data_IF_629064542237
#
_entry.id   IF_629064542237
#
_cell.length_a   1.000
_cell.length_b   1.000
_cell.length_c   1.000
_cell.angle_alpha   90.00
_cell.angle_beta   90.00
_cell.angle_gamma   90.00
#
_symmetry.space_group_name_H-M   'P 1'
#
loop_
_entity.id
_entity.type
_entity.pdbx_description
1 polymer ?
#
# COMPACT_ATOMS: atom_id res chain seq x y z
N UNK A 1 -28.68 56.34 -6.37
CA UNK A 1 -28.13 54.63 -5.40
C UNK A 1 -27.46 54.09 -6.25
N UNK A 2 -25.97 54.29 -5.93
CA UNK A 2 -24.55 53.95 -6.61
C UNK A 2 -24.61 53.40 -5.64
N UNK A 3 -24.34 51.88 -6.60
CA UNK A 3 -24.16 50.13 -5.56
C UNK A 3 -22.55 49.89 -6.27
N UNK A 4 -21.84 50.61 -5.29
CA UNK A 4 -20.22 50.49 -5.36
C UNK A 4 -19.71 48.84 -5.17
N UNK A 5 -19.57 48.30 -5.84
CA UNK A 5 -18.76 46.83 -6.07
C UNK A 5 -17.85 46.61 -5.79
N UNK A 6 -17.06 46.01 -4.55
CA UNK A 6 -15.48 45.96 -4.63
C UNK A 6 -15.07 45.26 -5.72
N UNK A 7 -13.87 45.36 -5.41
CA UNK A 7 -12.64 44.53 -6.87
C UNK A 7 -12.77 43.40 -6.36
N UNK A 8 -12.56 42.03 -7.16
CA UNK A 8 -12.63 40.87 -7.19
C UNK A 8 -11.36 40.32 -6.32
N UNK A 9 -10.12 41.52 -6.49
CA UNK A 9 -8.92 41.05 -5.38
C UNK A 9 -8.85 40.75 -3.95
N UNK A 10 -10.46 41.28 -3.37
CA UNK A 10 -10.45 41.39 -2.21
C UNK A 10 -11.03 39.86 -1.51
N UNK A 11 -11.60 39.20 -2.62
CA UNK A 11 -11.64 37.48 -2.34
C UNK A 11 -10.88 36.64 -2.49
N UNK A 12 -10.26 36.90 -3.13
CA UNK A 12 -8.94 35.71 -3.47
C UNK A 12 -7.78 35.85 -2.48
N UNK A 13 -7.63 37.33 -1.70
CA UNK A 13 -6.83 37.03 -0.48
C UNK A 13 -7.36 36.52 0.30
N UNK A 14 -8.42 36.79 0.53
CA UNK A 14 -9.26 36.31 1.95
C UNK A 14 -9.41 34.51 2.21
N UNK A 15 -9.48 33.84 0.87
CA UNK A 15 -9.51 32.52 0.43
C UNK A 15 -8.03 31.72 0.69
N UNK A 16 -7.05 33.08 0.21
CA UNK A 16 -5.55 32.51 0.38
C UNK A 16 -5.22 32.84 2.18
N UNK A 17 -5.85 33.13 2.39
CA UNK A 17 -5.61 33.46 4.23
C UNK A 17 -6.45 32.00 4.82
N UNK A 18 -7.46 32.00 4.47
CA UNK A 18 -8.49 30.70 4.66
C UNK A 18 -7.46 29.35 4.29
N UNK A 19 -6.73 29.37 3.07
CA UNK A 19 -6.44 28.25 2.91
C UNK A 19 -4.80 27.94 3.42
N UNK A 20 -4.10 28.90 4.41
CA UNK A 20 -3.13 29.29 5.22
C UNK A 20 -1.60 29.30 3.87
N UNK A 21 -1.52 29.25 2.95
CA UNK A 21 -1.07 29.95 1.69
C UNK A 21 -0.43 31.25 2.18
N UNK A 22 -0.90 32.27 2.65
CA UNK A 22 0.04 33.62 2.97
C UNK A 22 -0.07 33.59 4.48
N UNK A 23 1.28 33.29 4.90
CA UNK A 23 1.49 33.78 6.47
C UNK A 23 1.50 35.56 6.46
N UNK A 24 0.87 36.29 7.16
CA UNK A 24 1.30 36.91 8.18
C UNK A 24 2.94 37.49 8.30
N UNK A 25 2.94 38.68 7.40
CA UNK A 25 4.70 39.09 7.79
C UNK A 25 5.16 40.21 9.49
N UNK A 26 5.36 39.12 10.39
CA UNK A 26 5.55 39.45 11.66
C UNK A 26 7.12 40.67 11.77
N UNK A 27 7.11 41.64 11.96
CA UNK A 27 8.56 42.25 12.26
C UNK A 27 9.16 41.68 13.64
N UNK A 28 10.38 41.42 13.02
CA UNK A 28 11.58 41.07 13.45
C UNK A 28 11.97 41.97 14.72
N UNK A 29 11.27 41.71 16.10
CA UNK A 29 12.17 42.54 17.24
C UNK A 29 13.15 41.31 17.61
N UNK A 30 14.61 41.52 17.69
CA UNK A 30 15.54 41.31 17.75
C UNK A 30 16.08 41.24 19.37
N UNK A 31 15.90 39.91 19.49
CA UNK A 31 16.11 39.51 21.72
C UNK A 31 16.80 38.22 21.06
N UNK A 32 18.47 38.77 21.48
CA UNK A 32 19.19 37.41 21.62
C UNK A 32 18.87 36.58 23.06
N UNK A 33 18.47 35.96 22.65
CA UNK A 33 18.82 34.48 24.44
C UNK A 33 18.56 33.24 23.93
N UNK A 34 20.15 32.95 23.98
CA UNK A 34 20.74 31.37 24.22
C UNK A 34 19.87 30.16 25.20
N UNK A 35 18.28 29.90 24.06
CA UNK A 35 17.54 28.84 24.76
C UNK A 35 18.22 27.50 24.34
N UNK A 36 18.51 26.99 25.51
CA UNK A 36 18.80 25.18 25.44
C UNK A 36 17.74 24.70 24.53
N UNK A 37 17.80 23.82 23.44
CA UNK A 37 16.88 23.01 22.89
C UNK A 37 16.27 21.98 23.89
N UNK A 38 15.41 22.05 24.09
CA UNK A 38 14.52 21.11 25.46
C UNK A 38 14.97 19.71 24.20
N UNK A 39 15.59 18.57 24.53
CA UNK A 39 15.82 17.28 24.42
C UNK A 39 14.29 16.75 24.03
N UNK A 40 14.32 16.43 22.82
CA UNK A 40 13.08 16.08 21.99
C UNK A 40 12.82 14.74 22.65
N UNK A 41 11.58 15.23 23.38
CA UNK A 41 10.46 14.14 24.09
C UNK A 41 10.46 13.38 23.48
N UNK A 42 10.67 11.69 23.11
CA UNK A 42 11.22 10.43 22.11
C UNK A 42 8.94 10.39 22.30
N UNK A 43 8.50 10.47 20.98
CA UNK A 43 7.62 10.13 20.99
C UNK A 43 7.12 8.80 21.55
N UNK A 44 5.97 8.73 22.08
CA UNK A 44 6.15 7.79 22.18
C UNK A 44 5.94 5.95 21.16
N UNK A 45 6.69 5.56 20.93
CA UNK A 45 6.40 4.40 20.58
C UNK A 45 5.48 3.95 19.71
N UNK A 46 5.07 3.80 18.58
CA UNK A 46 3.89 3.34 18.22
C UNK A 46 4.17 1.63 18.84
N UNK A 47 3.13 1.06 19.05
CA UNK A 47 3.00 -0.20 19.30
C UNK A 47 3.00 -1.00 17.85
N UNK A 48 3.69 -2.31 17.44
CA UNK A 48 3.80 -3.43 16.64
C UNK A 48 1.68 -3.51 15.92
N UNK A 49 1.86 -3.54 14.98
CA UNK A 49 0.24 -4.53 14.58
C UNK A 49 1.30 -5.68 14.38
N UNK A 50 -0.48 -6.60 14.42
CA UNK A 50 -0.06 -8.25 14.35
C UNK A 50 -0.90 -8.59 12.79
N UNK A 51 -0.43 -8.62 12.08
CA UNK A 51 -0.57 -8.68 10.64
C UNK A 51 -1.09 -10.55 10.22
N UNK A 52 -2.80 -10.44 10.97
CA UNK A 52 -3.02 -11.75 11.24
C UNK A 52 -3.43 -12.60 9.61
N UNK A 53 -3.88 -11.93 8.57
CA UNK A 53 -3.82 -12.56 7.89
C UNK A 53 -3.28 -11.75 5.84
N UNK A 54 -2.73 -11.95 5.07
CA UNK A 54 -2.83 -11.82 3.49
C UNK A 54 -3.00 -11.96 2.61
N UNK A 55 -3.42 -11.53 1.44
CA UNK A 55 -3.79 -11.72 0.16
C UNK A 55 -3.05 -10.69 -1.16
N UNK A 56 -2.98 -11.47 -2.40
CA UNK A 56 -2.76 -10.95 -3.18
C UNK A 56 -3.27 -11.62 -4.49
N UNK A 57 -3.54 -10.99 -5.54
CA UNK A 57 -3.50 -11.22 -7.02
C UNK A 57 -3.12 -10.08 -7.80
N UNK A 58 -1.93 -10.50 -8.76
CA UNK A 58 -1.39 -9.84 -9.46
C UNK A 58 -1.27 -10.79 -10.76
N UNK A 59 -0.49 -10.36 -11.45
CA UNK A 59 -0.02 -11.29 -12.97
C UNK A 59 0.91 -12.30 -12.94
N UNK A 60 1.26 -12.80 -12.30
CA UNK A 60 1.94 -13.45 -11.77
C UNK A 60 2.22 -14.73 -10.66
N UNK A 61 0.85 -14.19 -9.91
CA UNK A 61 0.25 -15.27 -8.41
C UNK A 61 -1.01 -14.70 -8.16
N UNK A 62 -1.39 -15.51 -8.08
CA UNK A 62 -3.09 -15.15 -7.40
C UNK A 62 -2.57 -15.93 -5.81
N UNK A 63 -1.52 -16.11 -5.30
CA UNK A 63 -1.29 -16.16 -3.94
C UNK A 63 -0.53 -15.51 -3.20
N UNK A 64 0.07 -14.77 -2.32
CA UNK A 64 2.01 -14.98 -1.25
C UNK A 64 2.92 -15.75 -1.90
N UNK A 65 2.51 -16.55 -2.04
CA UNK A 65 3.48 -17.92 -2.24
C UNK A 65 3.59 -18.45 -3.71
N UNK A 66 3.01 -18.16 -4.81
CA UNK A 66 2.98 -18.35 -5.78
C UNK A 66 3.36 -16.92 -6.41
N UNK A 67 3.11 -15.68 -5.95
CA UNK A 67 3.94 -14.52 -6.17
C UNK A 67 5.50 -14.40 -6.09
N UNK A 68 5.57 -14.58 -4.71
CA UNK A 68 6.95 -14.70 -4.01
C UNK A 68 7.67 -15.80 -5.30
N UNK A 69 7.43 -17.07 -5.50
CA UNK A 69 8.47 -17.74 -5.96
C UNK A 69 8.14 -17.10 -6.98
N UNK A 70 7.60 -17.09 -7.58
CA UNK A 70 7.41 -16.06 -9.42
C UNK A 70 8.86 -15.26 -9.35
N UNK A 71 8.72 -14.29 -8.41
CA UNK A 71 9.94 -13.67 -8.14
C UNK A 71 11.17 -13.86 -8.24
N UNK A 72 10.98 -14.59 -7.12
CA UNK A 72 12.84 -15.54 -6.46
C UNK A 72 13.28 -16.52 -7.93
N UNK A 73 12.23 -16.61 -8.62
CA UNK A 73 12.45 -17.77 -9.51
C UNK A 73 12.80 -17.00 -11.27
N UNK A 74 12.48 -15.55 -10.92
CA UNK A 74 12.43 -14.60 -12.34
C UNK A 74 11.81 -14.77 -13.31
N UNK A 75 10.86 -15.14 -12.87
CA UNK A 75 9.25 -15.68 -13.88
C UNK A 75 8.57 -14.45 -14.04
N UNK A 76 8.10 -13.93 -13.24
CA UNK A 76 7.58 -12.42 -12.79
C UNK A 76 7.76 -11.55 -13.53
N UNK A 77 7.87 -11.05 -14.83
CA UNK A 77 8.03 -10.02 -15.59
C UNK A 77 6.80 -9.65 -16.07
N UNK A 78 6.62 -8.25 -16.34
CA UNK A 78 5.65 -7.59 -17.58
C UNK A 78 6.13 -8.47 -18.93
N UNK A 79 5.05 -8.27 -19.54
CA UNK A 79 5.29 -9.31 -20.79
C UNK A 79 4.42 -8.49 -22.04
N UNK A 80 4.43 -8.45 -22.97
CA UNK A 80 4.32 -7.78 -24.15
C UNK A 80 2.63 -7.91 -24.15
N UNK A 81 1.88 -6.32 -24.16
CA UNK A 81 0.26 -6.32 -24.10
C UNK A 81 -0.20 -7.21 -25.15
N UNK A 82 -1.30 -7.67 -25.55
CA UNK A 82 -1.52 -8.54 -26.46
C UNK A 82 -2.83 -7.18 -27.24
N UNK A 83 -3.40 -6.36 -26.32
CA UNK A 83 -4.80 -5.73 -27.01
C UNK A 83 -4.04 -4.12 -26.70
N UNK A 84 -2.87 -3.63 -25.90
CA UNK A 84 -2.61 -2.11 -25.78
C UNK A 84 -1.31 -2.10 -26.89
N UNK A 85 -1.85 -0.95 -27.16
CA UNK A 85 -0.38 -0.23 -28.51
C UNK A 85 -0.29 0.88 -28.28
N UNK A 86 0.63 1.40 -28.83
CA UNK A 86 1.85 2.68 -28.41
C UNK A 86 0.98 3.86 -29.82
N UNK A 87 1.59 4.96 -29.77
CA UNK A 87 0.85 5.52 -30.40
C UNK A 87 1.83 5.47 -31.92
N UNK A 88 2.43 4.73 -32.47
CA UNK A 88 2.82 4.02 -33.17
C UNK A 88 2.36 2.75 -33.91
N UNK A 89 1.55 1.96 -32.89
CA UNK A 89 0.65 0.87 -32.77
C UNK A 89 1.35 -0.40 -32.75
N UNK A 90 2.42 0.02 -32.22
CA UNK A 90 3.04 -1.41 -31.36
C UNK A 90 2.89 -1.79 -30.30
N UNK A 91 2.88 -3.26 -29.87
CA UNK A 91 2.40 -3.88 -28.85
C UNK A 91 3.09 -3.25 -26.95
N UNK A 92 2.60 -2.84 -26.80
CA UNK A 92 3.67 -2.05 -24.71
C UNK A 92 3.61 -3.57 -24.27
N UNK A 93 4.78 -2.96 -23.05
CA UNK A 93 4.68 -4.24 -22.28
C UNK A 93 3.88 -3.64 -20.80
N UNK A 94 3.05 -4.61 -20.74
CA UNK A 94 2.53 -4.04 -19.61
C UNK A 94 2.17 -5.07 -18.43
N UNK A 95 1.55 -5.63 -17.54
CA UNK A 95 1.33 -6.39 -16.07
C UNK A 95 -0.13 -6.69 -16.08
N UNK A 96 -0.56 -7.60 -17.11
CA UNK A 96 -1.90 -7.61 -17.66
C UNK A 96 -1.85 -9.70 -16.73
N UNK A 97 -3.03 -9.07 -15.67
CA UNK A 97 -3.47 -10.61 -14.68
C UNK A 97 -4.75 -11.10 -15.34
N UNK A 98 -4.71 -12.32 -15.91
CA UNK A 98 -6.06 -13.21 -16.42
C UNK A 98 -6.97 -12.98 -15.56
N UNK A 99 -6.53 -13.04 -14.04
CA UNK A 99 -7.37 -13.28 -12.61
C UNK A 99 -8.73 -11.88 -12.75
N UNK A 100 -8.46 -11.12 -13.66
CA UNK A 100 -8.82 -9.74 -14.08
C UNK A 100 -10.44 -9.62 -14.56
N UNK A 101 -9.98 -11.37 -15.13
CA UNK A 101 -11.42 -11.14 -16.49
C UNK A 101 -11.94 -12.25 -15.75
N UNK A 102 -13.38 -12.20 -14.85
CA UNK A 102 -13.95 -13.13 -14.37
C UNK A 102 -15.28 -12.69 -14.38
N UNK A 103 -16.03 -13.32 -15.71
CA UNK A 103 -17.19 -12.76 -15.92
C UNK A 103 -18.54 -13.15 -14.83
N UNK A 104 -18.62 -14.44 -14.05
CA UNK A 104 -19.35 -14.66 -13.18
C UNK A 104 -19.08 -13.62 -11.90
N UNK A 105 -18.07 -13.23 -11.64
CA UNK A 105 -17.97 -12.03 -10.20
C UNK A 105 -18.32 -10.59 -11.07
N UNK A 106 -18.25 -10.37 -12.61
CA UNK A 106 -18.43 -9.43 -13.14
C UNK A 106 -20.21 -8.99 -13.01
N UNK A 107 -20.78 -10.46 -13.06
CA UNK A 107 -22.30 -10.97 -12.95
C UNK A 107 -22.84 -10.62 -11.62
N UNK A 108 -21.97 -10.98 -10.50
CA UNK A 108 -22.48 -10.66 -9.47
C UNK A 108 -22.33 -9.37 -8.75
N UNK A 109 -21.59 -8.82 -9.37
CA UNK A 109 -21.11 -7.15 -9.03
C UNK A 109 -22.33 -5.88 -9.48
N UNK A 110 -22.46 -6.61 -10.75
CA UNK A 110 -23.69 -5.79 -12.04
C UNK A 110 -25.32 -6.24 -11.34
N UNK A 111 -25.51 -7.15 -10.74
CA UNK A 111 -26.89 -7.47 -10.38
C UNK A 111 -27.04 -6.85 -8.96
N UNK A 112 -25.73 -7.04 -8.36
CA UNK A 112 -26.12 -6.30 -6.95
C UNK A 112 -25.93 -4.73 -7.20
N UNK A 113 -25.24 -4.14 -8.16
CA UNK A 113 -25.07 -2.67 -8.19
C UNK A 113 -27.12 -1.98 -8.26
N UNK A 114 -27.44 -2.82 -9.35
CA UNK A 114 -28.63 -2.86 -9.86
C UNK A 114 -29.49 -2.96 -8.57
N UNK A 115 -29.47 -4.14 -7.66
CA UNK A 115 -30.69 -3.94 -6.53
C UNK A 115 -30.24 -2.90 -5.32
N UNK A 116 -29.00 -2.85 -5.64
CA UNK A 116 -28.45 -1.43 -4.58
C UNK A 116 -29.42 -0.06 -4.97
N UNK A 117 -29.83 0.38 -6.20
CA UNK A 117 -30.29 1.29 -6.97
C UNK A 117 -29.00 2.14 -7.63
N UNK A 118 -28.10 1.63 -7.99
CA UNK A 118 -26.41 2.13 -8.86
C UNK A 118 -26.63 1.14 -10.05
N UNK A 119 -27.72 1.28 -11.13
CA UNK A 119 -27.53 0.59 -12.26
C UNK A 119 -27.22 1.43 -13.08
N UNK A 120 -26.87 2.75 -13.14
CA UNK A 120 -26.53 3.85 -13.75
C UNK A 120 -25.36 4.36 -13.80
N UNK A 121 -24.77 3.38 -12.55
CA UNK A 121 -22.84 4.14 -12.69
C UNK A 121 -22.40 3.33 -13.82
N UNK A 122 -21.81 3.93 -14.13
CA UNK A 122 -20.70 3.75 -15.16
C UNK A 122 -19.24 3.31 -15.10
N UNK A 123 -18.99 1.97 -14.72
CA UNK A 123 -17.36 1.46 -14.67
C UNK A 123 -17.00 1.16 -15.85
N UNK A 124 -15.51 1.94 -16.65
CA UNK A 124 -14.68 1.32 -17.23
C UNK A 124 -14.04 0.39 -17.21
N UNK A 125 -13.29 -0.52 -18.50
CA UNK A 125 -12.44 -1.61 -18.11
C UNK A 125 -11.61 -2.02 -16.91
N UNK A 126 -11.02 -0.74 -16.62
CA UNK A 126 -9.25 -0.63 -15.76
C UNK A 126 -10.62 -0.94 -14.06
N UNK A 127 -11.66 0.01 -14.21
CA UNK A 127 -12.89 -0.14 -13.02
C UNK A 127 -13.15 -1.90 -12.87
N UNK A 128 -13.64 -2.05 -14.27
CA UNK A 128 -13.83 -3.71 -13.44
C UNK A 128 -12.89 -4.52 -13.23
N UNK A 129 -11.89 -4.31 -13.85
CA UNK A 129 -10.46 -5.67 -13.89
C UNK A 129 -10.33 -5.20 -12.26
N UNK A 130 -10.22 -4.15 -11.80
CA UNK A 130 -9.83 -3.88 -10.18
C UNK A 130 -10.54 -4.37 -9.45
N UNK A 131 -12.06 -4.04 -9.70
CA UNK A 131 -13.16 -4.85 -8.62
C UNK A 131 -13.13 -6.53 -8.65
N UNK A 132 -12.97 -6.61 -9.88
CA UNK A 132 -13.06 -8.62 -9.70
C UNK A 132 -11.49 -8.43 -8.93
N UNK A 133 -10.17 -8.39 -8.89
CA UNK A 133 -9.09 -8.02 -8.18
C UNK A 133 -9.27 -8.38 -6.70
N UNK A 134 -10.01 -6.98 -6.87
CA UNK A 134 -10.14 -6.60 -5.97
C UNK A 134 -11.42 -7.84 -4.48
N UNK A 135 -12.12 -8.28 -5.48
CA UNK A 135 -13.43 -8.76 -4.89
C UNK A 135 -12.96 -10.06 -4.31
N UNK A 136 -11.59 -10.69 -5.17
CA UNK A 136 -11.11 -11.91 -5.46
C UNK A 136 -10.15 -12.03 -3.30
N UNK A 137 -9.51 -11.12 -3.29
CA UNK A 137 -8.50 -10.52 -2.63
C UNK A 137 -9.90 -10.02 -1.09
N UNK A 138 -10.70 -9.82 -0.90
CA UNK A 138 -11.54 -9.32 -0.01
C UNK A 138 -12.29 -10.62 0.38
N UNK A 139 -12.79 -11.82 -0.73
CA UNK A 139 -13.19 -12.93 -0.26
C UNK A 139 -12.20 -13.79 0.73
N UNK A 140 -11.45 -13.91 0.08
CA UNK A 140 -9.60 -14.33 0.98
C UNK A 140 -9.73 -14.06 2.26
N UNK A 141 -9.71 -13.11 2.75
CA UNK A 141 -9.18 -11.81 3.66
C UNK A 141 -10.11 -12.31 4.53
N UNK A 142 -11.65 -12.37 4.22
CA UNK A 142 -13.26 -12.23 4.92
C UNK A 142 -13.22 -14.18 5.11
N UNK A 143 -12.81 -14.90 4.59
CA UNK A 143 -12.48 -15.95 4.93
C UNK A 143 -11.17 -16.25 6.06
N UNK A 144 -10.59 -15.59 5.77
CA UNK A 144 -9.51 -16.12 7.13
C UNK A 144 -10.16 -15.12 8.03
N UNK A 145 -10.24 -13.73 8.27
CA UNK A 145 -11.25 -13.20 9.23
C UNK A 145 -12.14 -13.67 10.07
N UNK A 146 -13.19 -14.70 9.25
CA UNK A 146 -14.20 -15.39 10.02
C UNK A 146 -13.67 -16.55 10.74
N UNK A 147 -12.43 -17.23 10.22
CA UNK A 147 -11.82 -18.34 10.28
C UNK A 147 -11.36 -18.13 11.88
N UNK A 148 -10.53 -16.88 11.86
CA UNK A 148 -9.64 -16.53 13.07
C UNK A 148 -10.03 -15.77 14.01
N UNK A 149 -11.16 -14.97 13.66
CA UNK A 149 -11.39 -13.98 14.50
C UNK A 149 -12.80 -14.43 15.40
N UNK A 150 -13.70 -15.25 14.57
CA UNK A 150 -14.73 -15.66 14.90
C UNK A 150 -14.88 -16.30 16.11
N UNK A 151 -15.65 -16.70 17.19
CA UNK A 151 -15.31 -16.97 18.66
C UNK A 151 -16.64 -18.11 18.37
N UNK A 152 -16.46 -19.54 19.14
CA UNK A 152 -17.25 -20.58 18.84
C UNK A 152 -18.64 -20.36 19.40
N UNK A 153 -18.81 -19.12 20.02
CA UNK A 153 -20.42 -18.56 20.42
C UNK A 153 -20.99 -17.74 19.44
N UNK A 154 -20.19 -17.40 18.18
CA UNK A 154 -20.70 -16.77 17.00
C UNK A 154 -20.44 -15.45 17.17
N UNK A 155 -19.87 -14.63 18.14
CA UNK A 155 -19.62 -13.73 18.70
C UNK A 155 -17.99 -12.82 17.62
N UNK A 156 -18.63 -11.99 17.25
CA UNK A 156 -17.40 -11.17 16.29
C UNK A 156 -17.10 -9.98 16.87
N UNK A 157 -15.67 -9.78 16.86
CA UNK A 157 -14.93 -8.16 17.11
C UNK A 157 -15.33 -7.52 16.05
N UNK A 158 -15.05 -5.92 16.35
CA UNK A 158 -15.29 -5.30 15.11
C UNK A 158 -14.38 -5.53 13.97
N UNK A 159 -15.46 -4.78 12.73
CA UNK A 159 -14.10 -5.20 11.52
C UNK A 159 -14.37 -3.81 10.77
N UNK A 160 -13.25 -3.33 10.48
CA UNK A 160 -13.05 -2.32 9.61
C UNK A 160 -12.89 -2.51 8.43
N UNK A 161 -13.52 -1.93 7.74
CA UNK A 161 -13.39 -2.35 6.22
C UNK A 161 -12.60 -0.96 5.83
N UNK A 162 -11.17 -0.79 5.14
CA UNK A 162 -10.70 0.22 4.31
C UNK A 162 -10.10 -0.11 2.76
N UNK A 163 -11.05 0.24 2.38
CA UNK A 163 -10.48 -0.02 0.63
C UNK A 163 -9.83 1.33 0.55
N UNK A 164 -8.76 1.30 -0.54
CA UNK A 164 -7.59 2.02 -0.72
C UNK A 164 -7.73 2.38 -2.11
N UNK A 165 -8.47 2.54 -2.68
CA UNK A 165 -8.70 3.03 -4.28
C UNK A 165 -8.76 3.97 -4.49
N UNK A 166 -8.11 3.91 -6.50
CA UNK A 166 -7.50 4.80 -7.53
C UNK A 166 -8.23 6.35 -6.74
N UNK A 167 -7.34 7.23 -7.10
CA UNK A 167 -8.03 8.97 -7.34
C UNK A 167 -8.56 9.25 -7.94
N UNK A 168 -8.37 8.47 -9.22
CA UNK A 168 -8.56 8.39 -10.41
C UNK A 168 -10.39 8.16 -10.68
N UNK A 169 -10.76 7.57 -9.55
CA UNK A 169 -12.44 7.08 -9.14
C UNK A 169 -12.83 8.61 -9.07
N UNK A 170 -14.20 8.71 -9.42
CA UNK A 170 -15.37 9.01 -9.13
C UNK A 170 -15.77 8.77 -7.56
N UNK A 171 -16.49 10.03 -6.69
CA UNK A 171 -16.55 9.88 -5.44
C UNK A 171 -17.67 8.52 -5.57
N UNK A 172 -18.72 8.44 -6.08
CA UNK A 172 -19.67 7.32 -6.63
C UNK A 172 -19.22 6.25 -6.75
N UNK A 173 -17.68 5.48 -7.83
CA UNK A 173 -17.58 5.07 -8.01
C UNK A 173 -16.47 3.87 -6.88
N UNK A 174 -16.15 4.79 -5.93
CA UNK A 174 -15.35 4.36 -4.92
C UNK A 174 -16.88 4.29 -3.55
N UNK A 175 -17.16 4.78 -3.46
CA UNK A 175 -18.53 4.36 -3.36
C UNK A 175 -19.13 2.85 -2.91
N UNK A 176 -19.42 2.99 -4.65
CA UNK A 176 -20.39 1.85 -4.47
C UNK A 176 -18.95 0.63 -4.69
N UNK A 177 -17.80 0.51 -5.00
CA UNK A 177 -16.95 -0.29 -4.96
C UNK A 177 -16.76 -0.60 -3.05
N UNK A 178 -16.40 0.30 -2.28
CA UNK A 178 -16.17 0.53 -0.70
C UNK A 178 -17.61 -0.09 -0.03
N UNK A 179 -19.24 -0.14 -0.95
CA UNK A 179 -20.21 -0.76 -0.52
C UNK A 179 -20.35 -2.65 -1.19
N UNK A 180 -19.86 -2.28 -2.34
CA UNK A 180 -19.86 -3.92 -2.76
C UNK A 180 -18.82 -5.10 -1.71
N UNK A 181 -17.62 -4.35 -1.79
CA UNK A 181 -16.48 -5.39 -0.62
C UNK A 181 -16.97 -5.31 0.92
N UNK A 182 -18.06 -4.49 1.39
CA UNK A 182 -18.52 -4.75 2.63
C UNK A 182 -19.68 -5.75 2.53
N UNK A 183 -20.28 -5.69 1.09
CA UNK A 183 -21.57 -6.67 1.04
C UNK A 183 -20.45 -8.20 0.63
N UNK A 184 -19.60 -8.18 0.13
CA UNK A 184 -18.54 -9.50 0.19
C UNK A 184 -18.21 -10.10 1.17
N UNK A 185 -17.79 -9.11 2.68
CA UNK A 185 -17.35 -9.63 3.77
C UNK A 185 -18.63 -10.55 4.73
N UNK A 186 -19.88 -9.62 4.47
CA UNK A 186 -21.18 -10.17 4.86
C UNK A 186 -21.65 -11.16 4.45
N UNK A 187 -20.93 -11.43 3.08
CA UNK A 187 -21.57 -12.69 2.84
C UNK A 187 -20.95 -14.06 3.50
N UNK A 188 -19.60 -13.86 3.66
CA UNK A 188 -18.94 -14.74 4.65
C UNK A 188 -19.39 -15.00 6.03
N UNK A 189 -20.71 -14.13 6.40
CA UNK A 189 -21.27 -14.71 7.37
C UNK A 189 -20.82 -13.21 8.57
N UNK A 190 -20.19 -12.14 8.31
CA UNK A 190 -19.79 -11.43 9.52
C UNK A 190 -20.82 -10.39 9.76
N UNK A 191 -21.11 -10.35 11.09
CA UNK A 191 -22.36 -9.49 11.57
C UNK A 191 -22.28 -8.04 11.10
N UNK A 192 -23.76 -7.74 10.30
CA UNK A 192 -23.55 -6.43 9.57
C UNK A 192 -22.63 -5.34 10.82
N UNK A 193 -23.55 -5.58 11.88
CA UNK A 193 -23.62 -4.37 12.84
C UNK A 193 -22.04 -4.24 13.36
N UNK A 194 -21.53 -5.29 12.76
CA UNK A 194 -19.86 -5.20 13.42
C UNK A 194 -18.65 -5.39 12.00
N UNK A 195 -19.53 -4.66 11.31
CA UNK A 195 -18.94 -4.30 9.98
C UNK A 195 -19.20 -2.82 9.76
N UNK A 196 -17.87 -1.86 9.88
CA UNK A 196 -18.08 -0.75 9.78
C UNK A 196 -16.72 -0.22 8.41
N UNK A 197 -17.25 0.47 7.21
CA UNK A 197 -16.26 0.83 6.41
C UNK A 197 -16.11 2.15 6.51
N UNK A 198 -14.99 2.16 6.20
CA UNK A 198 -14.42 3.19 6.57
C UNK A 198 -13.78 3.99 4.95
N UNK A 199 -13.79 5.31 4.79
CA UNK A 199 -13.48 5.87 3.71
C UNK A 199 -12.30 6.25 3.74
N UNK A 200 -11.11 5.79 2.94
CA UNK A 200 -9.89 6.64 2.40
C UNK A 200 -10.14 7.81 2.11
N UNK A 201 -8.79 8.64 2.41
CA UNK A 201 -9.29 9.90 1.08
C UNK A 201 -7.76 9.32 0.44
N UNK A 202 -9.01 9.88 -0.72
CA UNK A 202 -8.30 9.30 -2.35
C UNK A 202 -6.32 9.65 -2.68
N UNK A 203 -6.16 10.87 -2.10
CA UNK A 203 -4.98 10.79 -1.99
C UNK A 203 -3.46 10.40 -0.81
N UNK A 204 -4.67 9.70 -0.03
CA UNK A 204 -4.04 9.16 0.92
C UNK A 204 -2.50 7.90 0.74
N UNK A 205 -1.22 8.48 1.46
CA UNK A 205 -0.28 7.36 1.05
C UNK A 205 -0.68 6.10 1.67
N UNK A 206 -0.21 5.06 1.32
CA UNK A 206 -0.37 4.05 2.09
C UNK A 206 0.18 3.78 3.36
N UNK A 207 1.40 4.65 3.73
CA UNK A 207 2.14 4.51 4.65
C UNK A 207 1.26 5.04 5.94
N UNK A 208 0.54 6.22 5.43
CA UNK A 208 -0.16 6.91 5.82
C UNK A 208 -1.14 6.48 6.62
N UNK A 209 -1.78 5.88 6.20
CA UNK A 209 -2.81 4.70 6.43
C UNK A 209 -2.43 4.03 7.80
N UNK A 210 -1.37 3.30 7.35
CA UNK A 210 -0.40 2.17 8.06
C UNK A 210 -0.19 2.61 9.62
N UNK A 211 -0.16 4.07 9.09
CA UNK A 211 0.53 4.93 10.76
C UNK A 211 -0.93 5.06 11.59
N UNK A 212 -2.22 5.50 10.84
CA UNK A 212 -3.38 5.65 11.43
C UNK A 212 -4.09 4.23 12.00
N UNK A 213 -3.87 3.11 11.47
CA UNK A 213 -4.20 2.20 12.07
C UNK A 213 -3.50 1.65 13.40
N UNK A 214 -2.02 1.79 12.91
CA UNK A 214 -1.00 1.81 14.52
C UNK A 214 -1.37 3.16 15.61
N UNK A 215 -1.36 3.65 15.44
CA UNK A 215 -2.48 5.23 16.11
C UNK A 215 -3.66 4.81 17.04
N UNK A 216 -4.41 4.29 15.84
CA UNK A 216 -5.75 3.63 16.24
C UNK A 216 -5.75 2.69 17.68
N UNK A 217 -4.59 1.91 17.06
CA UNK A 217 -4.52 0.70 18.41
C UNK A 217 -3.99 1.08 19.48
N UNK A 218 -3.72 2.83 19.74
CA UNK A 218 -3.41 2.91 20.69
C UNK A 218 -4.80 3.30 22.28
N UNK A 219 -5.77 3.83 20.95
CA UNK A 219 -7.37 3.55 21.78
C UNK A 219 -7.66 2.62 22.42
N UNK A 220 -7.89 2.63 23.57
CA UNK A 220 -8.37 1.38 24.49
C UNK A 220 -9.66 0.76 23.81
N UNK A 221 -10.05 0.66 22.47
CA UNK A 221 -10.85 0.15 21.84
C UNK A 221 -10.52 -1.71 21.95
N UNK A 222 -10.89 -2.52 22.97
CA UNK A 222 -10.62 -4.03 22.50
C UNK A 222 -11.04 -4.51 21.60
N UNK A 223 -10.39 -5.16 20.68
CA UNK A 223 -11.14 -6.52 19.60
C UNK A 223 -11.51 -5.78 18.12
N UNK A 224 -10.50 -4.86 18.04
CA UNK A 224 -11.27 -4.27 16.57
C UNK A 224 -10.13 -4.61 15.83
N UNK A 225 -10.51 -5.54 14.41
CA UNK A 225 -9.52 -5.71 13.26
C UNK A 225 -10.04 -5.02 12.50
N UNK A 226 -8.71 -4.71 11.48
CA UNK A 226 -9.27 -3.76 10.25
C UNK A 226 -8.31 -4.62 8.81
N UNK A 227 -8.96 -4.81 7.77
CA UNK A 227 -9.12 -5.14 6.65
C UNK A 227 -8.94 -3.81 5.44
N UNK A 228 -7.23 -3.57 5.12
CA UNK A 228 -7.43 -3.21 4.48
C UNK A 228 -6.91 -3.84 2.88
N UNK A 229 -7.49 -3.05 1.85
CA UNK A 229 -7.37 -4.23 0.61
C UNK A 229 -7.15 -2.50 -0.29
N UNK A 230 -6.26 -2.52 -1.15
CA UNK A 230 -5.77 -1.92 -2.19
C UNK A 230 -6.49 -2.92 -3.72
N UNK A 231 -6.73 -2.43 -4.53
CA UNK A 231 -7.07 -3.09 -6.14
C UNK A 231 -6.92 -1.43 -7.26
N UNK A 232 -6.42 -1.68 -8.57
CA UNK A 232 -6.50 -1.06 -9.06
C UNK A 232 -5.79 -1.63 -10.49
N UNK A 233 -5.92 -0.99 -11.90
CA UNK A 233 -5.72 -1.27 -12.64
C UNK A 233 -5.62 -0.16 -14.12
N UNK A 234 -4.34 -0.06 -14.85
CA UNK A 234 -4.13 0.71 -15.83
C UNK A 234 -4.18 0.45 -16.84
N UNK A 235 -4.80 -1.00 -17.22
CA UNK A 235 -4.96 -2.04 -18.70
C UNK A 235 -6.17 -1.83 -19.34
N UNK A 236 -6.10 -0.22 -19.87
CA UNK A 236 -6.85 0.09 -20.40
C UNK A 236 -6.44 1.36 -21.84
N UNK A 237 -6.03 0.79 -22.74
CA UNK A 237 -5.67 2.43 -24.01
C UNK A 237 -5.88 3.43 -23.57
N UNK A 238 -6.55 4.18 -23.05
CA UNK A 238 -6.90 6.02 -22.72
C UNK A 238 -5.40 6.22 -21.77
N UNK A 239 -5.73 5.47 -20.60
CA UNK A 239 -3.97 5.16 -19.79
C UNK A 239 -2.86 5.31 -20.53
N UNK A 240 -2.69 4.48 -21.57
CA UNK A 240 -1.57 4.42 -22.47
C UNK A 240 -1.95 5.63 -23.08
N UNK A 241 -2.71 6.08 -24.06
CA UNK A 241 -2.49 6.78 -24.42
C UNK A 241 -2.04 8.46 -24.05
N UNK A 242 -2.30 8.61 -22.70
CA UNK A 242 -2.33 9.45 -21.66
C UNK A 242 -0.77 9.56 -21.20
N UNK A 243 -0.33 8.12 -21.11
CA UNK A 243 0.98 8.00 -20.80
C UNK A 243 2.13 8.52 -21.45
N UNK A 244 1.37 7.98 -22.93
CA UNK A 244 2.64 7.92 -24.37
C UNK A 244 2.31 9.69 -24.90
N UNK A 245 1.48 10.46 -24.49
CA UNK A 245 1.30 12.24 -24.80
C UNK A 245 2.09 12.75 -23.79
N UNK A 246 2.21 12.02 -22.33
CA UNK A 246 3.06 12.80 -21.23
C UNK A 246 4.39 12.69 -21.35
N UNK A 247 4.96 11.47 -22.03
CA UNK A 247 6.06 10.82 -21.94
C UNK A 247 6.67 10.48 -20.78
N UNK A 248 5.47 9.73 -20.15
CA UNK A 248 5.66 8.59 -19.33
C UNK A 248 5.35 6.91 -18.99
N UNK A 249 5.13 6.69 -20.97
CA UNK A 249 4.58 5.19 -20.66
C UNK A 249 6.22 4.36 -20.78
N UNK A 250 6.53 3.49 -20.30
CA UNK A 250 7.41 2.63 -20.76
C UNK A 250 7.73 2.15 -22.20
N UNK A 251 8.72 2.55 -22.91
CA UNK A 251 9.01 2.56 -24.38
C UNK A 251 10.57 2.01 -24.62
N UNK A 252 10.40 1.53 -25.95
CA UNK A 252 11.83 1.62 -26.27
C UNK A 252 12.48 2.91 -26.25
N UNK A 253 11.98 4.18 -26.40
CA UNK A 253 12.50 5.40 -26.75
C UNK A 253 13.02 5.72 -25.10
N UNK A 254 11.99 5.37 -24.12
CA UNK A 254 11.70 5.67 -22.83
C UNK A 254 11.96 4.55 -21.90
N UNK A 255 13.08 3.87 -21.28
CA UNK A 255 13.15 2.90 -20.76
C UNK A 255 12.76 3.11 -19.10
N UNK A 256 12.75 4.27 -19.03
CA UNK A 256 12.13 4.53 -17.50
C UNK A 256 10.54 4.77 -17.20
N UNK A 257 9.70 4.99 -18.43
CA UNK A 257 8.65 5.43 -17.96
C UNK A 257 7.83 4.17 -17.65
N UNK A 258 6.64 4.63 -16.89
CA UNK A 258 5.63 3.55 -16.47
C UNK A 258 5.31 2.43 -17.47
N UNK A 259 5.26 1.35 -17.17
CA UNK A 259 4.32 0.05 -17.13
C UNK A 259 3.23 -0.05 -16.51
N UNK A 260 2.28 -0.01 -17.56
CA UNK A 260 0.82 -0.79 -16.84
C UNK A 260 0.78 -1.58 -16.38
N UNK A 261 0.11 -1.70 -15.11
CA UNK A 261 -0.20 -2.46 -14.68
C UNK A 261 -1.51 -3.07 -13.56
N UNK A 262 -1.63 -4.11 -12.95
CA UNK A 262 -2.99 -4.20 -12.29
C UNK A 262 -2.83 -5.30 -11.28
N UNK A 263 -3.71 -5.23 -10.34
CA UNK A 263 -3.81 -5.98 -9.28
C UNK A 263 -4.50 -5.42 -8.13
N UNK A 264 -4.56 -6.62 -7.08
CA UNK A 264 -4.99 -6.15 -5.67
C UNK A 264 -4.23 -6.86 -4.54
N UNK A 265 -3.81 -6.53 -3.76
CA UNK A 265 -3.66 -6.28 -2.25
C UNK A 265 -3.87 -6.51 -0.76
N UNK A 266 -4.10 -6.96 0.14
CA UNK A 266 -4.27 -6.43 1.13
C UNK A 266 -4.07 -7.51 2.57
N UNK A 267 -4.92 -6.47 3.89
CA UNK A 267 -3.84 -7.28 4.94
C UNK A 267 -5.40 -7.20 6.07
N UNK A 268 -5.17 -8.27 6.70
CA UNK A 268 -5.97 -8.17 7.57
C UNK A 268 -4.95 -7.74 9.02
N UNK A 269 -5.45 -6.94 9.72
CA UNK A 269 -4.55 -6.29 10.94
C UNK A 269 -5.58 -5.96 12.33
N UNK A 270 -4.28 -6.40 13.74
CA UNK A 270 -5.09 -5.62 14.71
C UNK A 270 -4.15 -5.26 15.35
N UNK A 271 -4.47 -5.27 16.77
CA UNK A 271 -3.08 -5.13 17.74
C UNK A 271 -2.60 -5.87 18.38
N UNK A 272 -1.23 -5.81 18.67
CA UNK A 272 -0.36 -6.70 18.78
C UNK A 272 -1.15 -7.87 19.98
N UNK A 273 -1.77 -7.20 21.28
CA UNK A 273 -2.15 -7.21 21.91
C UNK A 273 -4.09 -8.12 22.06
N UNK A 274 -4.16 -8.18 20.81
CA UNK A 274 -5.42 -8.71 20.87
C UNK A 274 -5.38 -9.85 19.55
N UNK A 275 -4.24 -9.77 19.21
CA UNK A 275 -3.73 -11.10 18.32
C UNK A 275 -3.62 -12.20 19.23
N UNK A 276 -4.51 -13.15 19.64
CA UNK A 276 -4.58 -14.35 20.12
C UNK A 276 -3.37 -15.87 18.77
N UNK A 277 -2.26 -16.36 19.15
CA UNK A 277 -1.96 -16.89 18.37
C UNK A 277 -2.98 -18.30 18.74
N UNK A 278 -3.58 -19.03 17.72
CA UNK A 278 -4.00 -20.42 17.90
C UNK A 278 -3.07 -21.71 17.38
N UNK A 279 -3.59 -22.75 17.27
CA UNK A 279 -2.84 -24.12 16.82
C UNK A 279 -2.75 -23.78 15.06
N UNK A 280 -3.89 -23.43 14.51
CA UNK A 280 -3.86 -22.98 13.19
C UNK A 280 -4.06 -21.68 12.45
N UNK A 281 -4.05 -20.56 13.60
CA UNK A 281 -3.61 -19.04 12.96
C UNK A 281 -2.07 -18.34 13.58
N UNK A 282 -1.01 -18.12 12.48
CA UNK A 282 -0.10 -17.25 12.92
C UNK A 282 -0.19 -15.99 12.41
N UNK A 283 0.36 -15.36 13.05
CA UNK A 283 0.53 -13.75 12.70
C UNK A 283 2.05 -13.19 12.45
N UNK A 284 1.77 -12.87 12.09
CA UNK A 284 3.58 -11.50 11.50
C UNK A 284 3.25 -10.21 12.84
N UNK A 285 4.22 -10.03 12.89
CA UNK A 285 4.78 -8.52 13.46
C UNK A 285 5.21 -7.36 12.64
N UNK A 286 4.41 -6.14 12.67
CA UNK A 286 4.61 -4.99 11.58
C UNK A 286 5.38 -4.22 12.81
N UNK A 287 6.55 -3.65 12.53
CA UNK A 287 7.05 -2.90 13.31
C UNK A 287 6.23 -1.37 12.84
N UNK A 288 6.58 -0.24 13.55
CA UNK A 288 6.34 1.29 12.97
C UNK A 288 7.05 1.52 11.98
N UNK A 289 6.68 2.19 10.54
CA UNK A 289 7.19 2.39 9.62
C UNK A 289 7.71 3.63 10.18
N UNK A 290 9.58 3.42 9.25
CA UNK A 290 10.43 4.58 9.52
C UNK A 290 10.28 5.12 8.38
N UNK A 291 10.41 6.65 8.31
CA UNK A 291 10.67 7.39 7.34
C UNK A 291 11.92 8.03 6.95
N UNK A 292 11.86 8.46 5.73
CA UNK A 292 13.24 9.83 5.46
C UNK A 292 12.50 9.98 3.77
N UNK A 293 12.82 11.86 4.11
CA UNK A 293 12.46 12.44 3.25
C UNK A 293 13.86 13.00 2.30
N UNK A 294 13.91 12.89 0.82
CA UNK A 294 14.87 13.57 -0.23
C UNK A 294 14.59 14.72 -0.29
N UNK A 295 15.80 15.75 -0.27
CA UNK A 295 15.59 16.56 -0.91
C UNK A 295 15.71 17.42 -2.22
N UNK A 296 15.96 16.02 -2.69
CA UNK A 296 15.85 16.07 -4.82
C UNK A 296 15.06 14.71 -4.68
N UNK A 297 14.41 14.93 -5.84
CA UNK A 297 13.78 13.29 -6.35
C UNK A 297 14.43 12.65 -7.11
N UNK A 298 14.19 10.91 -6.51
CA UNK A 298 15.38 10.00 -6.86
C UNK A 298 15.94 10.27 -8.58
N UNK A 299 14.62 10.56 -9.19
CA UNK A 299 14.61 10.15 -10.87
C UNK A 299 15.71 11.56 -11.65
N UNK A 300 15.73 12.18 -10.72
CA UNK A 300 16.72 13.47 -10.77
C UNK A 300 17.78 13.70 -10.36
N UNK A 301 18.04 12.99 -9.40
CA UNK A 301 19.55 12.84 -8.27
C UNK A 301 20.52 12.26 -9.06
N UNK A 302 21.44 13.04 -8.99
CA UNK A 302 23.11 12.59 -9.94
C UNK A 302 23.51 11.19 -9.13
N UNK A 303 23.02 11.37 -8.12
CA UNK A 303 24.06 9.93 -7.55
C UNK A 303 22.64 9.18 -6.40
N UNK A 304 22.52 8.17 -6.21
CA UNK A 304 21.95 7.30 -5.61
C UNK A 304 22.51 7.90 -4.36
N UNK A 305 21.56 7.76 -2.98
CA UNK A 305 21.61 7.87 -1.49
C UNK A 305 21.60 6.53 -0.61
N UNK A 306 22.58 5.57 -1.19
CA UNK A 306 22.77 4.49 -0.16
C UNK A 306 22.66 4.36 1.19
N UNK A 307 23.64 5.37 1.72
CA UNK A 307 24.09 5.86 2.98
C UNK A 307 22.28 6.42 3.87
N UNK A 308 21.86 6.90 3.32
CA UNK A 308 20.39 7.35 3.80
C UNK A 308 19.94 5.67 4.03
N UNK A 309 19.94 5.08 2.90
CA UNK A 309 18.73 3.74 2.97
C UNK A 309 18.95 2.79 3.75
N UNK A 310 20.58 2.42 4.43
CA UNK A 310 21.36 1.71 5.23
C UNK A 310 20.48 2.54 6.79
N UNK A 311 21.05 3.96 6.87
CA UNK A 311 20.23 4.63 7.99
C UNK A 311 19.08 4.51 8.47
N UNK A 312 18.13 4.14 7.57
CA UNK A 312 16.96 4.10 7.33
C UNK A 312 16.54 2.51 8.23
N UNK A 313 16.88 1.71 6.89
CA UNK A 313 17.22 0.34 7.49
C UNK A 313 17.49 0.17 9.08
N UNK A 314 19.20 0.05 9.27
CA UNK A 314 19.00 0.33 10.93
C UNK A 314 18.19 1.07 12.06
N UNK A 315 17.74 2.41 11.54
CA UNK A 315 16.40 2.42 12.52
C UNK A 315 15.25 1.45 12.73
N UNK A 316 14.76 0.90 11.29
CA UNK A 316 13.95 0.29 11.03
C UNK A 316 13.68 -1.19 12.29
N UNK A 317 15.22 -2.01 11.98
CA UNK A 317 15.89 -2.45 12.60
C UNK A 317 16.15 -2.49 14.01
N UNK A 318 16.31 -1.36 14.66
CA UNK A 318 16.31 -0.80 16.13
C UNK A 318 15.20 -0.76 16.33
N UNK A 319 14.19 -0.15 15.79
CA UNK A 319 12.48 -0.44 16.96
C UNK A 319 12.23 -1.39 16.79
N UNK A 320 12.56 -2.69 16.39
CA UNK A 320 12.10 -3.82 16.22
C UNK A 320 12.94 -4.84 16.98
N UNK A 321 14.06 -4.45 17.46
CA UNK A 321 14.96 -5.08 18.08
C UNK A 321 15.90 -6.48 17.82
N UNK A 322 16.05 -6.15 16.33
CA UNK A 322 16.65 -6.95 15.35
C UNK A 322 17.99 -6.79 14.85
N UNK A 323 18.56 -7.28 14.63
CA UNK A 323 20.10 -7.30 13.83
C UNK A 323 20.01 -6.99 12.09
N UNK A 324 20.67 -6.11 11.54
CA UNK A 324 20.46 -6.30 10.16
C UNK A 324 20.71 -7.36 9.21
N UNK A 325 21.75 -8.27 10.12
CA UNK A 325 22.25 -9.74 10.10
C UNK A 325 21.47 -10.57 10.18
N UNK A 326 19.99 -10.54 10.62
CA UNK A 326 19.12 -11.55 10.91
C UNK A 326 17.67 -11.26 10.42
N UNK A 327 17.83 -10.47 9.04
CA UNK A 327 16.90 -9.88 7.85
C UNK A 327 17.69 -11.01 6.76
N UNK A 328 16.53 -11.83 6.20
CA UNK A 328 16.58 -13.11 5.35
C UNK A 328 15.63 -12.68 4.18
N UNK A 329 14.88 -11.62 4.00
CA UNK A 329 13.95 -11.56 3.07
C UNK A 329 14.08 -9.15 2.86
N UNK A 330 14.28 -9.29 1.51
CA UNK A 330 13.91 -7.84 1.58
C UNK A 330 12.72 -7.86 0.47
N UNK A 331 11.07 -7.47 0.71
CA UNK A 331 10.29 -7.30 -0.26
C UNK A 331 9.82 -5.24 -0.22
N UNK A 332 10.26 -4.79 -1.33
CA UNK A 332 10.09 -3.51 -2.02
C UNK A 332 8.72 -3.20 -2.58
N UNK A 333 8.31 -1.86 -3.01
CA UNK A 333 7.55 -1.59 -4.33
C UNK A 333 8.29 -0.64 -5.51
N UNK A 334 9.24 -1.47 -5.30
CA UNK A 334 10.67 -0.91 -6.61
C UNK A 334 10.20 -1.40 -7.63
N UNK A 335 10.23 0.06 -8.42
CA UNK A 335 9.72 -0.64 -10.27
C UNK A 335 11.04 -0.53 -10.64
N UNK A 336 11.03 -0.81 -12.15
CA UNK A 336 12.23 -1.02 -12.83
C UNK A 336 12.74 0.02 -13.43
N UNK A 337 12.79 1.28 -12.90
CA UNK A 337 13.84 2.59 -12.85
C UNK A 337 14.46 2.08 -12.01
N UNK A 338 15.88 3.03 -13.34
CA UNK A 338 17.17 2.65 -12.66
C UNK A 338 17.74 3.40 -11.14
N UNK A 339 16.90 4.31 -11.00
CA UNK A 339 17.46 5.38 -9.83
C UNK A 339 16.92 4.71 -8.53
N UNK A 340 15.64 3.98 -8.69
CA UNK A 340 15.00 3.11 -7.61
C UNK A 340 15.26 1.67 -7.41
N UNK A 341 16.28 1.16 -8.34
CA UNK A 341 16.55 -0.40 -8.47
C UNK A 341 17.99 -0.07 -7.81
N UNK A 342 18.42 1.39 -8.16
CA UNK A 342 20.21 1.17 -7.57
C UNK A 342 20.45 1.42 -6.00
N UNK A 343 19.33 2.66 -5.78
CA UNK A 343 19.37 2.49 -3.98
C UNK A 343 18.78 1.12 -3.80
N UNK A 344 17.66 0.42 -4.46
CA UNK A 344 17.39 -0.99 -3.36
C UNK A 344 18.65 -2.12 -3.54
N UNK A 345 19.25 -1.88 -4.53
CA UNK A 345 20.22 -3.15 -4.66
C UNK A 345 21.37 -2.31 -4.19
N UNK A 346 22.04 -1.19 -3.93
CA UNK A 346 22.65 -0.42 -3.09
C UNK A 346 22.30 -0.52 -1.49
N UNK A 347 21.54 -0.94 -1.10
CA UNK A 347 20.68 -1.46 0.40
C UNK A 347 21.75 -2.80 0.62
N UNK A 348 20.71 -3.57 -0.22
CA UNK A 348 21.05 -5.25 -0.33
C UNK A 348 22.50 -5.27 -0.44
N UNK A 349 23.23 -4.85 -1.00
CA UNK A 349 24.64 -5.07 -1.40
C UNK A 349 25.33 -4.35 0.05
N UNK A 350 25.49 -3.39 0.33
CA UNK A 350 26.36 -2.62 1.17
C UNK A 350 25.74 -2.98 2.67
N UNK A 351 24.51 -2.99 3.07
CA UNK A 351 23.81 -3.22 4.19
C UNK A 351 23.20 -4.64 4.99
N UNK A 352 22.94 -5.21 3.68
CA UNK A 352 21.93 -6.84 4.19
C UNK A 352 23.25 -7.68 2.85
N UNK A 353 24.32 -7.86 3.12
CA UNK A 353 25.56 -8.61 2.54
C UNK A 353 25.10 -10.23 2.33
N UNK A 354 24.66 -10.58 3.47
CA UNK A 354 23.78 -12.03 3.35
C UNK A 354 22.58 -12.18 2.58
N UNK A 355 22.39 -11.37 1.94
CA UNK A 355 20.79 -11.26 0.83
C UNK A 355 21.61 -11.91 -0.12
N UNK A 356 20.91 -13.09 -1.39
CA UNK A 356 20.96 -12.83 -2.47
C UNK A 356 20.18 -11.98 -2.94
N UNK A 357 20.96 -10.91 -3.99
CA UNK A 357 19.88 -9.94 -4.61
C UNK A 357 18.97 -10.34 -5.79
N UNK A 358 18.84 -11.35 -6.06
CA UNK A 358 17.94 -12.33 -6.99
C UNK A 358 16.86 -12.61 -6.23
N UNK A 359 17.43 -13.89 -5.24
CA UNK A 359 16.35 -14.31 -4.86
C UNK A 359 15.45 -14.12 -3.59
N UNK A 360 16.52 -12.98 -3.15
CA UNK A 360 15.76 -13.12 -1.02
C UNK A 360 15.36 -11.53 -1.64
N UNK A 361 15.55 -10.42 -2.58
CA UNK A 361 15.14 -9.21 -2.90
C UNK A 361 13.94 -9.63 -3.86
N UNK A 362 12.51 -9.11 -3.00
CA UNK A 362 10.94 -9.52 -4.03
C UNK A 362 10.72 -7.77 -4.31
N UNK A 363 10.58 -7.60 -5.76
CA UNK A 363 10.25 -6.40 -5.99
C UNK A 363 8.91 -6.22 -6.57
N UNK A 364 7.65 -5.75 -5.90
CA UNK A 364 6.25 -6.09 -6.62
C UNK A 364 5.88 -5.00 -7.93
N UNK A 365 6.60 -4.01 -7.90
CA UNK A 365 6.49 -2.65 -8.19
C UNK A 365 7.52 -3.30 -9.91
N UNK A 366 8.44 -3.46 -9.60
CA UNK A 366 8.71 -4.32 -11.39
C UNK A 366 8.09 -5.50 -11.81
N UNK A 367 7.08 -5.95 -10.93
CA UNK A 367 6.41 -7.77 -11.32
C UNK A 367 5.09 -6.82 -11.95
N UNK A 368 4.72 -6.48 -10.44
CA UNK A 368 3.12 -6.15 -10.90
C UNK A 368 2.90 -4.70 -11.78
N UNK A 369 3.98 -3.75 -11.85
CA UNK A 369 3.97 -2.77 -12.94
C UNK A 369 3.18 -1.70 -12.05
N UNK A 370 2.53 -0.46 -12.83
CA UNK A 370 2.64 1.07 -11.98
C UNK A 370 1.02 0.74 -11.84
N UNK A 371 -0.07 0.47 -10.80
CA UNK A 371 -0.90 0.14 -10.50
C UNK A 371 -1.74 0.78 -8.93
N UNK A 372 -1.28 1.95 -8.51
CA UNK A 372 -1.21 2.63 -7.17
C UNK A 372 -0.65 2.21 -6.10
N UNK A 373 -1.71 2.04 -5.19
CA UNK A 373 -1.36 1.03 -4.10
C UNK A 373 -0.89 -0.34 -3.76
N UNK A 374 -1.43 -0.78 -5.23
CA UNK A 374 -1.09 -2.16 -4.91
C UNK A 374 0.31 -2.99 -4.76
N UNK A 375 1.22 -2.18 -4.96
CA UNK A 375 2.53 -2.78 -5.02
C UNK A 375 3.12 -2.61 -3.80
N UNK A 376 2.74 -1.50 -3.32
CA UNK A 376 3.22 -1.21 -1.60
C UNK A 376 2.74 -2.03 -0.94
N UNK A 377 1.20 -2.59 -1.06
CA UNK A 377 0.44 -3.57 0.28
C UNK A 377 0.87 -4.89 -0.20
N UNK A 378 1.19 -5.36 -2.08
CA UNK A 378 1.72 -6.09 -2.14
C UNK A 378 3.23 -6.94 -1.79
N UNK A 379 3.96 -5.64 -1.44
CA UNK A 379 5.27 -5.58 -0.14
C UNK A 379 4.58 -6.18 0.81
N UNK A 380 4.39 -5.77 1.19
CA UNK A 380 3.69 -5.69 2.54
C UNK A 380 3.23 -7.44 3.28
N UNK A 381 2.33 -7.58 1.95
CA UNK A 381 1.78 -9.08 1.94
C UNK A 381 2.92 -10.13 2.01
N UNK A 382 4.49 -9.94 0.53
CA UNK A 382 5.45 -11.12 0.63
C UNK A 382 6.19 -10.87 1.84
N UNK A 383 6.52 -9.57 2.67
CA UNK A 383 7.32 -9.22 3.71
C UNK A 383 6.76 -10.40 4.98
N UNK A 384 5.64 -10.34 5.16
CA UNK A 384 4.56 -11.27 5.70
C UNK A 384 5.06 -13.16 5.78
N UNK A 385 4.43 -13.52 4.42
CA UNK A 385 4.71 -14.32 3.59
C UNK A 385 6.15 -14.83 4.61
N UNK A 386 7.50 -14.38 3.58
CA UNK A 386 8.51 -14.57 4.11
C UNK A 386 9.04 -14.28 5.45
N UNK A 387 8.63 -13.77 6.52
CA UNK A 387 8.81 -13.88 7.67
C UNK A 387 7.85 -14.80 8.44
N UNK A 388 6.76 -15.59 7.58
CA UNK A 388 6.44 -16.85 8.58
C UNK A 388 7.27 -17.69 7.76
N UNK A 389 7.23 -18.08 6.74
CA UNK A 389 7.81 -19.28 5.94
C UNK A 389 9.27 -19.30 6.54
N UNK A 390 10.19 -18.18 6.56
CA UNK A 390 11.48 -18.80 6.84
C UNK A 390 11.93 -18.48 8.47
N UNK A 391 10.42 -18.12 9.71
CA UNK A 391 10.86 -17.73 10.66
C UNK A 391 11.84 -16.91 11.40
N UNK A 392 12.13 -15.93 10.50
CA UNK A 392 13.08 -15.01 10.70
C UNK A 392 12.47 -13.25 10.15
N UNK A 393 12.90 -11.88 10.54
CA UNK A 393 12.70 -11.13 10.10
C UNK A 393 13.00 -10.58 8.96
N UNK A 394 11.70 -10.11 8.10
CA UNK A 394 11.96 -9.57 6.85
C UNK A 394 11.68 -8.06 6.93
N UNK A 395 12.68 -7.31 5.58
CA UNK A 395 12.46 -6.12 5.91
C UNK A 395 11.33 -5.60 4.72
N UNK A 396 10.32 -4.80 4.98
CA UNK A 396 9.47 -4.18 4.24
C UNK A 396 10.66 -2.93 3.71
N UNK A 397 10.67 -2.18 2.09
CA UNK A 397 10.69 -1.25 1.52
C UNK A 397 10.23 -0.39 0.78
N UNK A 398 9.55 0.90 1.16
CA UNK A 398 8.93 1.50 -0.28
C UNK A 398 9.71 2.43 -0.82
N UNK A 399 9.86 2.62 -1.78
CA UNK A 399 10.70 3.74 -2.06
C UNK A 399 10.31 4.06 -3.44
N UNK A 400 9.39 3.77 -4.20
CA UNK A 400 8.26 4.12 -5.48
C UNK A 400 7.99 6.14 -4.99
N UNK A 401 8.02 6.65 -4.34
CA UNK A 401 7.69 7.73 -4.31
C UNK A 401 9.35 8.47 -4.50
N UNK A 402 9.32 9.85 -5.04
CA UNK A 402 10.39 10.12 -5.82
C UNK A 402 11.25 10.79 -4.51
N UNK A 403 10.17 11.10 -3.70
CA UNK A 403 10.65 12.07 -2.77
C UNK A 403 10.21 11.32 -0.87
N UNK A 404 10.17 10.53 -0.82
CA UNK A 404 9.99 10.05 0.43
C UNK A 404 10.33 8.12 0.57
N UNK A 405 10.72 7.50 1.59
CA UNK A 405 10.65 6.46 1.69
C UNK A 405 10.36 5.89 2.47
N UNK A 406 10.13 4.60 3.22
CA UNK A 406 9.56 4.35 4.13
C UNK A 406 10.54 2.74 4.42
N UNK A 407 10.68 2.61 5.36
CA UNK A 407 10.55 1.20 5.72
C UNK A 407 10.83 0.62 7.26
N UNK A 408 10.16 -0.81 7.35
CA UNK A 408 9.63 -1.38 8.04
C UNK A 408 9.91 -3.12 8.58
N UNK A 409 10.12 -3.69 9.65
CA UNK A 409 9.96 -4.85 10.27
C UNK A 409 9.23 -5.61 10.24
N UNK A 410 9.22 -7.11 9.32
CA UNK A 410 7.82 -7.45 9.51
C UNK A 410 8.58 -8.82 10.09
N UNK A 411 8.03 -9.12 11.48
CA UNK A 411 8.58 -10.52 12.26
C UNK A 411 7.61 -11.34 12.47
N UNK A 412 8.34 -12.46 12.30
CA UNK A 412 7.15 -13.80 12.96
C UNK A 412 6.92 -13.52 14.37
N UNK A 413 6.30 -14.13 14.79
CA UNK A 413 5.26 -14.27 16.29
C UNK A 413 7.04 -14.51 17.37
N UNK A 414 7.12 -13.47 18.21
CA UNK A 414 7.87 -14.02 19.24
C UNK A 414 7.16 -15.04 20.28
N UNK A 415 8.09 -15.89 20.62
CA UNK A 415 7.65 -16.81 21.57
C UNK A 415 7.09 -16.41 22.75
N UNK A 416 6.30 -16.62 23.52
CA UNK A 416 5.60 -16.26 24.74
C UNK A 416 6.91 -16.30 25.59
N UNK A 417 7.70 -15.16 26.01
CA UNK A 417 8.38 -14.86 27.09
C UNK A 417 7.55 -15.87 28.55
N UNK A 418 8.61 -16.98 28.80
CA UNK A 418 7.98 -17.54 30.05
C UNK A 418 8.81 -16.80 31.48
N UNK A 419 7.96 -16.09 32.09
CA UNK A 419 8.97 -16.00 33.44
C UNK A 419 9.26 -16.58 33.65
N UNK A 420 10.94 -15.82 34.29
CA UNK A 420 11.94 -16.52 34.88
C UNK A 420 11.37 -16.88 36.29
#
# INVERSE_FOLDING_TARGET
MTSTTAPPQYWLKRALLAAGIVRPKVAATAGSATASQPAAASAPSASPLALLAAAVRASHGASPEELAAAIAGNKARPDLDPELVDDDGFPIVSARSDAAVDDAVKEDISEWLMLSGMAELQLGEAQWRALILGTAVVRDLASEAFMQLMSENGSAPQLRLMPILPSSWTVEQRHAAGLWFKHTVAQFGWPVDHLTRIDVAPDAAPAAILGQCAADSQVPHKGVATMLVACDSHIEQETVDHWAASNALCTTAQAQGRIPGEGAAGLLVTRLEDARPSANAVFAQLYPLSATRREVASDSAKRPEIKRFTDLAERAAHAAGVQLADIVTLAADTDQRIAREVELMGLASTGLPQLDGTADVLRTGATIGTCGAVPFMAALVLARHAALASKAPALFVSNDDPFVCHMALVCPPRPPTVPA
#
